data_IF_127854996068
#
_entry.id   IF_127854996068
#
_cell.length_a   1.000
_cell.length_b   1.000
_cell.length_c   1.000
_cell.angle_alpha   90.00
_cell.angle_beta   90.00
_cell.angle_gamma   90.00
#
_symmetry.space_group_name_H-M   'P 1'
#
loop_
_entity.id
_entity.type
_entity.pdbx_description
1 polymer ?
#
# COMPACT_ATOMS: atom_id res chain seq x y z
N UNK A 1 -25.14 -24.31 41.60
CA UNK A 1 -23.45 -24.25 41.21
C UNK A 1 -22.32 -23.36 42.76
N UNK A 2 -22.05 -23.99 42.82
CA UNK A 2 -20.68 -23.35 43.95
C UNK A 2 -20.29 -22.60 43.78
N UNK A 3 -19.85 -21.56 44.76
CA UNK A 3 -19.09 -20.10 44.47
C UNK A 3 -17.78 -20.86 43.90
N UNK A 4 -17.29 -21.72 44.28
CA UNK A 4 -15.74 -21.96 43.90
C UNK A 4 -15.77 -22.41 42.70
N UNK A 5 -16.76 -22.83 41.47
CA UNK A 5 -16.94 -22.83 40.33
C UNK A 5 -16.93 -21.59 39.47
N UNK A 6 -17.21 -20.17 40.24
CA UNK A 6 -17.76 -19.39 39.66
C UNK A 6 -16.28 -18.36 39.68
N UNK A 7 -15.57 -18.78 40.27
CA UNK A 7 -14.22 -18.09 40.90
C UNK A 7 -13.53 -18.57 39.87
N UNK A 8 -13.20 -20.04 39.72
CA UNK A 8 -12.62 -20.91 38.96
C UNK A 8 -12.68 -20.30 37.06
N UNK A 9 -14.46 -19.81 36.56
CA UNK A 9 -14.55 -19.21 35.35
C UNK A 9 -14.47 -18.13 35.00
N UNK A 10 -14.30 -17.30 36.52
CA UNK A 10 -13.41 -16.07 36.57
C UNK A 10 -12.22 -15.78 36.27
N UNK A 11 -11.32 -16.38 37.04
CA UNK A 11 -10.03 -16.45 36.27
C UNK A 11 -9.67 -17.42 35.60
N UNK A 12 -10.32 -18.34 34.61
CA UNK A 12 -10.18 -18.92 33.22
C UNK A 12 -10.16 -17.74 32.22
N UNK A 13 -11.42 -17.01 32.38
CA UNK A 13 -11.97 -15.58 31.66
C UNK A 13 -11.00 -14.53 31.51
N UNK A 14 -10.18 -14.56 32.44
CA UNK A 14 -9.39 -13.25 32.83
C UNK A 14 -8.09 -13.23 32.14
N UNK A 15 -7.77 -14.89 32.63
CA UNK A 15 -6.39 -15.16 31.57
C UNK A 15 -6.52 -15.42 30.38
N UNK A 16 -7.79 -15.93 29.61
CA UNK A 16 -7.83 -15.84 28.33
C UNK A 16 -8.00 -14.98 27.75
N UNK A 17 -8.29 -13.85 28.32
CA UNK A 17 -8.79 -12.22 27.98
C UNK A 17 -6.91 -11.32 27.58
N UNK A 18 -6.06 -12.12 29.13
CA UNK A 18 -4.95 -11.54 28.76
C UNK A 18 -3.92 -12.00 27.67
N UNK A 19 -4.16 -13.00 26.94
CA UNK A 19 -3.38 -13.99 26.15
C UNK A 19 -3.60 -13.59 24.74
N UNK A 20 -4.34 -12.58 24.44
CA UNK A 20 -4.90 -11.97 22.88
C UNK A 20 -4.53 -10.60 22.58
N UNK A 21 -3.83 -10.09 23.62
CA UNK A 21 -3.03 -8.65 23.65
C UNK A 21 -1.80 -8.88 22.68
N UNK A 22 -1.73 -9.83 21.83
CA UNK A 22 -0.09 -9.14 21.29
C UNK A 22 -0.07 -8.22 20.30
N UNK A 23 0.62 -7.15 21.43
CA UNK A 23 1.01 -5.73 21.64
C UNK A 23 2.17 -6.01 20.20
N UNK A 24 1.81 -6.22 18.66
CA UNK A 24 2.79 -5.78 17.52
C UNK A 24 3.50 -4.56 18.18
N UNK A 25 5.36 -4.76 18.26
CA UNK A 25 5.46 -3.34 18.53
C UNK A 25 5.70 -2.64 17.38
N UNK A 26 4.89 -1.43 17.20
CA UNK A 26 4.93 -0.73 15.95
C UNK A 26 6.44 -0.08 15.72
N UNK A 27 6.92 -0.69 14.14
CA UNK A 27 8.09 -0.66 13.78
C UNK A 27 8.34 0.99 13.14
N UNK A 28 9.00 1.70 13.07
CA UNK A 28 8.96 3.28 12.68
C UNK A 28 8.55 3.10 11.04
N UNK A 29 8.92 1.92 10.38
CA UNK A 29 8.83 2.27 9.08
C UNK A 29 7.53 1.35 8.46
N UNK A 30 7.04 1.37 9.60
CA UNK A 30 5.68 0.49 9.34
C UNK A 30 4.54 1.09 8.74
N UNK A 31 3.75 0.76 7.15
CA UNK A 31 2.98 1.74 6.53
C UNK A 31 1.83 2.62 7.99
N UNK A 32 1.05 3.78 7.23
CA UNK A 32 0.20 4.01 7.91
C UNK A 32 -0.91 2.49 8.25
N UNK A 33 -1.64 2.47 9.11
CA UNK A 33 -2.76 1.84 9.71
C UNK A 33 -4.14 2.49 9.40
N UNK A 34 -5.34 1.71 9.29
CA UNK A 34 -6.17 2.24 8.66
C UNK A 34 -7.04 2.94 9.49
N UNK A 35 -6.49 2.99 10.57
CA UNK A 35 -6.66 3.93 12.12
C UNK A 35 -5.97 4.81 11.83
N UNK A 36 -5.03 5.33 10.91
CA UNK A 36 -3.90 6.33 11.08
C UNK A 36 -4.04 7.22 9.83
N UNK A 37 -5.13 6.30 8.79
CA UNK A 37 -5.30 7.25 7.52
C UNK A 37 -6.99 7.86 8.22
N UNK A 38 -7.60 7.12 8.78
CA UNK A 38 -8.92 8.20 9.25
C UNK A 38 -8.32 9.04 10.70
N UNK A 39 -7.53 8.56 10.61
CA UNK A 39 -6.94 10.11 11.47
C UNK A 39 -6.36 11.07 10.96
N UNK A 40 -5.48 10.55 9.85
CA UNK A 40 -5.08 11.83 9.18
C UNK A 40 -6.20 12.74 8.53
N UNK A 41 -7.56 12.02 7.84
CA UNK A 41 -8.66 12.77 7.27
C UNK A 41 -9.51 13.13 8.47
N UNK A 42 -9.67 12.79 9.53
CA UNK A 42 -9.92 13.50 11.10
C UNK A 42 -9.19 14.93 10.84
N UNK A 43 -8.27 15.32 11.11
CA UNK A 43 -6.92 15.82 11.50
C UNK A 43 -6.84 17.32 10.42
N UNK A 44 -6.67 16.56 9.05
CA UNK A 44 -7.29 17.66 7.98
C UNK A 44 -7.94 18.40 7.42
N UNK A 45 -9.53 17.71 7.64
CA UNK A 45 -10.59 18.38 7.81
C UNK A 45 -11.08 19.36 9.04
N UNK A 46 -10.41 18.81 10.11
CA UNK A 46 -10.97 20.13 11.35
C UNK A 46 -9.64 20.90 10.97
N UNK A 47 -8.60 20.65 10.49
CA UNK A 47 -7.63 21.86 10.81
C UNK A 47 -7.51 22.91 9.54
N UNK A 48 -7.98 22.29 8.59
CA UNK A 48 -7.52 23.60 7.33
C UNK A 48 -8.83 23.64 6.84
N UNK A 49 -9.94 22.58 6.50
CA UNK A 49 -11.27 23.04 5.93
C UNK A 49 -12.58 24.19 6.93
N UNK A 50 -12.43 23.86 8.47
CA UNK A 50 -12.11 24.78 9.32
C UNK A 50 -12.24 26.45 8.82
N UNK A 51 -10.66 26.27 8.04
CA UNK A 51 -9.70 27.67 8.12
C UNK A 51 -9.87 28.53 6.62
N UNK A 52 -9.94 27.51 5.64
CA UNK A 52 -10.34 27.59 4.16
C UNK A 52 -11.62 27.61 3.70
N UNK A 53 -12.35 26.99 4.20
CA UNK A 53 -14.07 26.77 3.81
C UNK A 53 -14.10 25.67 2.76
N UNK A 54 -13.23 24.39 2.74
CA UNK A 54 -13.50 23.52 2.47
C UNK A 54 -14.35 22.54 2.55
N UNK A 55 -15.79 22.49 1.73
CA UNK A 55 -16.59 21.55 1.88
C UNK A 55 -16.21 20.42 1.09
N UNK A 56 -16.63 18.95 1.29
CA UNK A 56 -15.91 17.70 1.28
C UNK A 56 -15.80 17.36 -0.19
N UNK A 57 -17.17 18.41 -1.49
CA UNK A 57 -16.70 18.36 -2.76
C UNK A 57 -15.74 19.17 -2.98
N UNK A 58 -14.44 19.92 -2.11
CA UNK A 58 -14.02 20.64 -2.67
C UNK A 58 -12.50 20.08 -2.07
N UNK A 59 -12.66 19.35 -1.39
CA UNK A 59 -11.08 18.47 -1.11
C UNK A 59 -10.87 17.39 -1.42
N UNK A 60 -10.25 16.81 -2.14
CA UNK A 60 -9.21 15.42 -2.38
C UNK A 60 -8.41 14.98 -2.24
N UNK A 61 -7.77 13.83 -1.32
CA UNK A 61 -6.61 13.52 -0.88
C UNK A 61 -5.95 12.37 -2.49
N UNK A 62 -4.59 12.78 -3.40
CA UNK A 62 -3.94 12.15 -4.05
C UNK A 62 -2.82 11.32 -3.67
N UNK A 63 -2.24 11.96 -2.30
CA UNK A 63 -2.06 10.32 -1.56
C UNK A 63 -1.47 10.70 -0.24
N UNK A 64 -1.70 9.72 0.59
CA UNK A 64 -1.38 9.77 2.24
C UNK A 64 -0.52 8.65 2.62
N UNK A 65 0.66 9.00 2.67
CA UNK A 65 1.54 7.69 3.16
C UNK A 65 2.24 8.39 4.30
N UNK A 66 3.17 7.73 4.69
CA UNK A 66 4.04 7.58 6.22
C UNK A 66 5.20 8.73 5.87
N UNK A 67 5.49 9.76 6.45
CA UNK A 67 6.51 10.78 6.31
C UNK A 67 7.46 10.15 6.81
N UNK A 68 8.64 9.36 6.06
CA UNK A 68 9.86 8.65 6.56
C UNK A 68 10.67 9.40 7.71
N UNK A 69 10.40 9.08 8.77
CA UNK A 69 11.60 9.74 9.78
C UNK A 69 13.09 9.58 9.23
N UNK A 70 13.96 10.81 9.64
CA UNK A 70 15.18 10.79 9.12
C UNK A 70 16.02 9.77 9.39
N UNK A 71 16.54 9.16 8.04
CA UNK A 71 17.65 7.94 8.68
C UNK A 71 18.63 7.89 10.01
N UNK A 72 18.91 9.27 11.13
CA UNK A 72 19.60 8.75 11.80
C UNK A 72 18.69 8.46 12.52
N UNK A 73 17.59 9.30 13.47
CA UNK A 73 16.65 8.47 14.20
C UNK A 73 16.06 7.03 14.01
N UNK A 74 16.22 6.81 13.00
CA UNK A 74 15.31 5.25 12.64
C UNK A 74 17.01 4.67 12.87
N UNK A 75 18.12 4.54 12.47
CA UNK A 75 19.34 4.39 12.89
C UNK A 75 19.59 4.12 14.49
N UNK A 76 19.13 5.12 15.17
CA UNK A 76 19.59 5.41 16.80
C UNK A 76 18.53 4.42 17.55
N UNK A 77 17.61 4.20 16.93
CA UNK A 77 16.08 3.57 17.55
C UNK A 77 16.23 2.28 16.93
N UNK A 78 16.72 1.38 16.33
CA UNK A 78 17.34 0.41 15.48
C UNK A 78 18.74 -0.34 16.81
N UNK A 79 19.23 0.87 17.21
CA UNK A 79 20.60 0.21 17.67
C UNK A 79 20.14 0.02 19.53
N UNK A 80 19.07 0.53 19.89
CA UNK A 80 18.44 0.31 20.98
C UNK A 80 17.33 -1.02 21.93
N UNK A 81 17.82 -1.84 22.45
CA UNK A 81 18.09 -2.93 22.89
C UNK A 81 16.07 -3.67 23.19
N UNK A 82 15.73 -1.73 23.61
CA UNK A 82 14.48 -1.04 24.19
C UNK A 82 14.10 -0.02 23.90
N UNK A 83 13.81 0.13 22.61
CA UNK A 83 13.04 1.76 22.53
C UNK A 83 12.08 2.31 23.33
N UNK A 84 12.94 2.77 24.61
CA UNK A 84 11.94 3.45 25.21
C UNK A 84 10.47 4.25 24.92
N UNK A 85 10.88 5.15 24.27
CA UNK A 85 10.10 6.37 23.17
C UNK A 85 10.28 6.45 21.88
N UNK A 86 9.01 6.09 21.02
CA UNK A 86 9.28 6.10 19.75
C UNK A 86 9.18 7.82 19.03
N UNK A 87 9.80 8.18 18.55
CA UNK A 87 9.86 9.24 17.42
C UNK A 87 8.71 9.65 16.93
N UNK A 88 7.82 10.83 17.18
CA UNK A 88 6.39 11.40 16.52
C UNK A 88 6.16 10.57 14.96
N UNK A 89 5.04 10.02 15.00
CA UNK A 89 4.83 9.31 13.73
C UNK A 89 4.03 9.90 13.26
N UNK A 90 4.04 10.61 11.65
CA UNK A 90 3.92 11.60 10.98
C UNK A 90 3.36 10.85 9.65
N UNK A 91 2.05 11.67 8.82
CA UNK A 91 2.24 11.05 7.59
C UNK A 91 2.20 12.47 6.66
N UNK A 92 2.73 12.30 5.44
CA UNK A 92 2.65 12.85 4.13
C UNK A 92 1.54 13.13 3.15
N UNK A 93 1.22 13.99 3.47
CA UNK A 93 -0.04 13.81 2.41
C UNK A 93 -0.52 14.91 1.30
N UNK A 94 -0.27 14.34 -0.06
CA UNK A 94 -0.94 15.45 -1.30
C UNK A 94 -2.10 15.02 -1.47
N UNK A 95 -2.69 16.70 -1.23
CA UNK A 95 -4.44 17.23 -1.22
C UNK A 95 -4.35 18.05 -2.61
N UNK A 96 -5.68 18.35 -2.69
CA UNK A 96 -6.09 19.43 -3.72
C UNK A 96 -7.27 19.64 -3.10
N UNK A 97 -7.46 20.93 -2.57
CA UNK A 97 -8.03 21.94 -1.79
C UNK A 97 -8.61 23.16 -2.70
N UNK A 98 -9.89 23.29 -2.87
CA UNK A 98 -10.20 24.71 -3.96
C UNK A 98 -9.35 24.89 -5.11
N UNK A 99 -8.79 23.79 -5.98
CA UNK A 99 -8.50 23.49 -7.03
C UNK A 99 -6.93 23.58 -6.99
N UNK A 100 -5.83 24.46 -5.95
CA UNK A 100 -5.15 24.07 -5.21
C UNK A 100 -4.69 22.99 -5.02
N UNK A 101 -3.25 22.68 -5.46
CA UNK A 101 -2.42 21.32 -4.92
C UNK A 101 -1.36 22.07 -3.57
N UNK A 102 -1.71 20.69 -2.24
CA UNK A 102 -1.13 21.07 -0.91
C UNK A 102 0.05 19.85 -0.48
N UNK A 103 0.78 20.13 0.01
CA UNK A 103 1.74 19.87 0.93
C UNK A 103 1.37 19.60 1.84
N UNK A 104 0.83 18.65 2.83
CA UNK A 104 0.44 18.82 4.33
C UNK A 104 1.57 17.64 4.93
N UNK A 105 1.50 17.64 6.07
CA UNK A 105 2.34 17.07 7.07
C UNK A 105 1.90 17.06 8.35
N UNK A 106 1.27 16.09 8.65
CA UNK A 106 0.49 15.85 9.93
C UNK A 106 1.45 14.95 10.87
N UNK A 107 0.93 15.19 12.19
CA UNK A 107 1.73 14.58 13.52
C UNK A 107 0.50 13.71 14.13
N UNK A 108 0.88 12.39 14.34
CA UNK A 108 -0.21 11.76 14.62
C UNK A 108 -0.31 11.51 15.74
N UNK A 109 1.20 11.74 16.68
CA UNK A 109 1.18 11.26 17.90
C UNK A 109 0.64 12.34 18.85
N UNK A 110 0.61 13.91 18.18
CA UNK A 110 0.17 15.27 18.42
C UNK A 110 -0.97 15.73 18.21
N UNK A 111 -1.53 14.42 17.42
CA UNK A 111 -2.80 15.01 16.65
C UNK A 111 -3.27 16.32 15.75
N UNK A 112 -2.34 16.74 15.56
CA UNK A 112 -2.32 18.36 14.60
C UNK A 112 -1.44 18.10 13.24
N UNK A 113 -1.63 19.32 12.20
CA UNK A 113 -0.89 19.33 11.09
C UNK A 113 0.46 20.26 11.98
N UNK A 114 1.67 19.98 11.43
CA UNK A 114 2.68 20.67 11.35
C UNK A 114 3.15 21.69 10.32
N UNK A 115 2.75 21.16 9.26
CA UNK A 115 3.18 22.04 8.02
C UNK A 115 1.73 21.87 6.74
N UNK A 116 1.37 22.89 6.11
CA UNK A 116 0.44 22.79 4.66
C UNK A 116 1.39 23.70 3.94
N UNK A 117 1.69 23.51 2.93
CA UNK A 117 2.55 24.57 1.78
C UNK A 117 1.60 24.60 0.62
N UNK A 118 1.09 25.39 -0.44
CA UNK A 118 0.34 25.55 -1.60
C UNK A 118 1.89 25.19 -2.45
N UNK A 119 1.40 23.95 -3.28
CA UNK A 119 2.38 23.71 -4.41
C UNK A 119 2.26 24.57 -5.71
N UNK A 120 2.62 25.78 -5.74
CA UNK A 120 2.64 26.74 -6.99
C UNK A 120 3.58 26.39 -8.45
N UNK A 121 3.96 25.06 -8.11
CA UNK A 121 4.95 25.05 -9.16
C UNK A 121 4.39 24.44 -10.50
N UNK A 122 4.93 23.86 -11.32
CA UNK A 122 4.63 22.74 -12.17
C UNK A 122 4.21 21.48 -11.88
N UNK A 123 3.41 20.66 -12.73
CA UNK A 123 3.03 19.40 -12.04
C UNK A 123 1.52 19.11 -11.00
N UNK A 124 0.96 18.26 -11.41
CA UNK A 124 0.17 17.84 -10.51
C UNK A 124 0.19 16.42 -9.69
N UNK A 125 -0.68 16.44 -8.65
CA UNK A 125 -0.34 14.81 -7.65
C UNK A 125 -1.38 13.83 -8.83
N UNK A 126 -0.94 12.56 -8.22
CA UNK A 126 -1.05 11.08 -9.06
C UNK A 126 -2.81 11.20 -9.18
N UNK A 127 -3.09 10.80 -10.21
CA UNK A 127 -4.96 10.21 -10.22
C UNK A 127 -5.62 10.01 -9.50
N UNK A 128 -6.47 10.45 -8.68
CA UNK A 128 -7.00 9.54 -8.05
C UNK A 128 -8.77 8.65 -8.77
N UNK A 129 -8.67 7.70 -8.64
CA UNK A 129 -9.57 6.65 -8.88
C UNK A 129 -10.98 7.11 -9.74
N UNK A 130 -11.79 7.61 -8.35
CA UNK A 130 -13.04 8.16 -8.59
C UNK A 130 -12.78 9.07 -9.90
N UNK A 131 -11.70 10.07 -9.90
CA UNK A 131 -11.58 11.15 -10.91
C UNK A 131 -11.34 10.11 -12.21
N UNK A 132 -11.08 9.35 -12.31
CA UNK A 132 -10.11 8.30 -13.55
C UNK A 132 -12.07 8.05 -13.65
N UNK A 133 -12.42 7.17 -13.02
CA UNK A 133 -14.00 6.63 -13.16
C UNK A 133 -14.65 7.91 -13.98
N UNK A 134 -14.86 8.79 -13.00
CA UNK A 134 -15.60 10.21 -13.28
C UNK A 134 -15.56 10.66 -14.93
N UNK A 135 -14.32 10.52 -15.30
CA UNK A 135 -13.78 11.09 -16.49
C UNK A 135 -13.81 10.42 -17.88
N UNK A 136 -13.95 8.53 -17.20
CA UNK A 136 -14.16 7.47 -18.47
C UNK A 136 -15.69 7.48 -18.74
N UNK A 137 -16.59 8.28 -18.10
CA UNK A 137 -18.17 8.02 -18.47
C UNK A 137 -18.33 8.99 -18.81
N UNK A 138 -17.47 10.21 -19.01
CA UNK A 138 -18.46 11.62 -20.29
C UNK A 138 -18.42 11.30 -21.07
N UNK A 139 -17.69 10.64 -22.31
CA UNK A 139 -17.46 10.23 -23.44
C UNK A 139 -19.01 9.57 -24.00
N UNK A 140 -19.80 9.12 -22.91
CA UNK A 140 -21.15 8.24 -23.04
C UNK A 140 -22.34 9.00 -23.08
N UNK A 141 -21.91 10.18 -22.27
CA UNK A 141 -22.96 11.36 -22.63
C UNK A 141 -22.74 12.49 -23.45
N UNK A 142 -21.44 12.30 -24.35
CA UNK A 142 -20.95 13.56 -25.19
C UNK A 142 -21.24 13.40 -26.75
N UNK A 143 -22.60 13.99 -26.94
CA UNK A 143 -23.12 14.10 -28.11
C UNK A 143 -22.15 13.93 -29.34
N UNK A 144 -21.08 14.47 -29.84
CA UNK A 144 -20.29 14.23 -30.54
C UNK A 144 -19.55 12.69 -30.68
N UNK A 145 -19.38 12.23 -29.15
CA UNK A 145 -18.84 10.93 -29.69
C UNK A 145 -19.96 9.84 -29.92
N UNK A 146 -21.26 10.08 -29.75
CA UNK A 146 -22.69 9.36 -30.09
C UNK A 146 -22.67 9.50 -31.15
N UNK A 147 -22.68 10.61 -32.09
CA UNK A 147 -22.66 10.86 -33.40
C UNK A 147 -21.56 9.69 -34.07
N UNK A 148 -20.20 9.78 -33.87
CA UNK A 148 -18.50 9.23 -34.00
C UNK A 148 -19.19 7.43 -33.53
N UNK A 149 -19.42 7.07 -33.04
CA UNK A 149 -20.29 5.75 -32.52
C UNK A 149 -21.41 4.93 -33.80
N UNK A 150 -22.52 6.11 -34.15
CA UNK A 150 -23.23 5.20 -35.12
C UNK A 150 -22.74 5.88 -36.38
N UNK A 151 -21.77 6.78 -37.35
CA UNK A 151 -20.97 6.67 -38.09
C UNK A 151 -20.03 5.90 -38.20
N UNK A 152 -19.51 4.55 -36.96
CA UNK A 152 -18.40 3.92 -37.19
C UNK A 152 -19.76 2.29 -37.03
N UNK A 153 -21.06 2.45 -36.92
CA UNK A 153 -21.85 1.15 -37.38
C UNK A 153 -21.99 0.66 -35.76
N UNK A 154 -21.01 1.39 -34.90
CA UNK A 154 -21.00 0.72 -33.36
C UNK A 154 -21.86 0.82 -32.49
N UNK A 155 -23.08 0.16 -31.80
CA UNK A 155 -23.82 0.42 -30.75
C UNK A 155 -23.23 0.40 -29.32
N UNK A 156 -23.52 1.76 -28.20
CA UNK A 156 -23.29 2.05 -26.93
C UNK A 156 -22.65 1.07 -25.99
N UNK A 157 -23.28 -0.32 -26.53
CA UNK A 157 -23.14 -1.40 -25.19
C UNK A 157 -22.28 -2.47 -26.11
N UNK A 158 -21.45 -2.00 -26.82
CA UNK A 158 -20.34 -2.63 -27.16
C UNK A 158 -18.92 -1.83 -27.04
N UNK A 159 -19.20 -0.76 -26.42
CA UNK A 159 -17.92 -0.25 -26.05
C UNK A 159 -18.29 -0.08 -24.22
N UNK A 160 -16.96 -0.61 -24.14
CA UNK A 160 -16.20 -0.88 -22.66
C UNK A 160 -14.98 -0.23 -22.47
N UNK A 161 -14.82 -0.02 -21.33
CA UNK A 161 -13.32 0.12 -20.29
C UNK A 161 -12.95 -1.59 -20.27
N UNK A 162 -11.99 -2.21 -20.56
CA UNK A 162 -11.55 -3.90 -20.24
C UNK A 162 -11.16 -3.54 -18.96
N UNK A 163 -11.81 -4.98 -18.08
CA UNK A 163 -12.07 -4.99 -17.18
C UNK A 163 -11.59 -6.36 -17.14
N UNK A 164 -10.54 -6.58 -16.12
CA UNK A 164 -9.78 -8.00 -16.32
C UNK A 164 -10.23 -8.78 -15.38
N UNK A 165 -10.56 -10.00 -15.33
CA UNK A 165 -11.13 -11.20 -13.89
C UNK A 165 -10.04 -12.28 -13.70
N UNK A 166 -9.95 -12.50 -12.87
CA UNK A 166 -8.91 -13.80 -12.42
C UNK A 166 -10.11 -15.23 -11.94
N UNK A 167 -9.03 -16.70 -12.16
CA UNK A 167 -10.33 -17.01 -11.76
C UNK A 167 -9.24 -18.13 -10.58
N UNK A 168 -9.92 -19.42 -10.28
CA UNK A 168 -9.49 -20.18 -9.18
C UNK A 168 -10.12 -20.99 -8.82
N UNK A 169 -8.50 -21.86 -8.56
CA UNK A 169 -8.92 -23.48 -8.27
C UNK A 169 -7.29 -23.78 -7.06
N UNK A 170 -8.36 -24.71 -5.86
CA UNK A 170 -7.12 -26.26 -5.30
C UNK A 170 -6.24 -25.90 -4.57
N UNK A 171 -6.29 -26.26 -2.99
CA UNK A 171 -5.37 -25.90 -1.87
C UNK A 171 -4.58 -27.41 -1.73
N UNK A 172 -3.63 -27.17 -1.09
CA UNK A 172 -2.74 -27.99 -0.39
C UNK A 172 -1.48 -28.82 -0.54
N UNK A 173 -0.05 -28.14 0.70
CA UNK A 173 -0.54 -28.00 2.05
C UNK A 173 1.02 -27.97 2.75
N UNK A 174 1.57 -26.82 3.05
CA UNK A 174 2.67 -26.56 3.90
C UNK A 174 3.68 -25.26 4.40
N UNK A 175 3.56 -25.26 5.35
CA UNK A 175 4.46 -23.78 6.06
C UNK A 175 5.77 -23.69 6.07
N UNK A 176 6.02 -21.63 6.25
CA UNK A 176 7.47 -21.62 6.10
C UNK A 176 8.33 -21.72 6.88
N UNK A 177 9.64 -21.52 6.69
CA UNK A 177 10.65 -21.64 8.03
C UNK A 177 11.22 -19.78 7.93
N UNK A 178 10.21 -18.89 7.24
CA UNK A 178 10.81 -17.42 7.91
C UNK A 178 10.11 -16.96 8.89
N UNK A 179 10.08 -16.41 9.94
CA UNK A 179 9.55 -15.67 10.78
C UNK A 179 8.86 -14.31 10.88
N UNK A 180 7.90 -13.53 10.98
CA UNK A 180 6.97 -12.55 9.96
C UNK A 180 6.24 -12.21 11.85
N UNK A 181 6.98 -10.72 12.10
CA UNK A 181 6.92 -10.23 13.22
C UNK A 181 6.33 -9.25 12.64
N UNK A 182 5.07 -8.94 12.49
CA UNK A 182 3.94 -7.39 11.99
C UNK A 182 4.85 -7.39 10.37
N UNK A 183 5.97 -6.24 10.30
CA UNK A 183 5.96 -5.88 8.81
C UNK A 183 7.45 -6.95 9.22
N UNK A 184 8.14 -7.06 9.79
CA UNK A 184 9.79 -7.47 10.25
C UNK A 184 10.02 -8.80 9.65
N UNK A 185 10.69 -9.10 8.90
CA UNK A 185 10.96 -10.49 8.43
C UNK A 185 12.25 -10.93 8.65
N UNK A 186 12.22 -12.28 9.15
CA UNK A 186 13.69 -12.84 9.93
C UNK A 186 13.77 -14.26 8.95
N UNK A 187 14.75 -14.53 8.01
CA UNK A 187 15.11 -15.92 7.10
C UNK A 187 16.51 -15.95 7.32
N UNK A 188 16.70 -17.09 7.34
CA UNK A 188 18.40 -17.54 7.40
C UNK A 188 19.34 -16.64 8.23
N UNK A 189 20.00 -15.77 7.91
CA UNK A 189 20.57 -14.87 8.16
C UNK A 189 20.10 -13.52 8.00
N UNK A 190 19.27 -12.89 7.24
CA UNK A 190 18.93 -12.10 6.86
C UNK A 190 18.01 -11.32 8.06
N UNK A 191 17.34 -10.24 8.13
CA UNK A 191 16.57 -9.70 8.74
C UNK A 191 16.20 -8.19 8.36
N UNK A 192 15.45 -8.00 7.77
CA UNK A 192 14.73 -6.68 6.92
C UNK A 192 12.79 -6.68 6.75
N UNK A 193 12.61 -5.71 6.84
CA UNK A 193 11.75 -4.84 6.63
C UNK A 193 10.65 -4.64 5.83
N UNK A 194 9.55 -4.88 5.70
CA UNK A 194 8.68 -4.59 4.34
C UNK A 194 7.57 -3.93 4.53
N UNK A 195 7.74 -2.63 4.19
CA UNK A 195 6.70 -1.14 4.15
C UNK A 195 5.92 -1.32 3.03
N UNK A 196 4.45 -1.31 2.77
CA UNK A 196 4.12 -0.61 1.62
C UNK A 196 3.58 0.65 1.38
N UNK A 197 3.69 1.54 0.34
CA UNK A 197 3.37 2.88 0.19
C UNK A 197 2.37 2.83 -1.28
N UNK A 198 1.19 3.53 -1.15
CA UNK A 198 0.49 3.77 -2.43
C UNK A 198 0.51 4.29 -3.19
N UNK A 199 1.72 5.16 -3.42
CA UNK A 199 2.67 5.60 -4.83
C UNK A 199 3.39 4.77 -5.25
N UNK A 200 4.77 4.44 -4.46
CA UNK A 200 5.68 3.54 -4.85
C UNK A 200 5.25 2.35 -4.89
N UNK A 201 4.48 1.60 -4.33
CA UNK A 201 4.61 0.28 -3.76
C UNK A 201 6.20 -0.46 -3.51
N UNK A 202 7.22 -0.55 -4.05
CA UNK A 202 8.47 -0.62 -3.64
C UNK A 202 9.25 0.35 -4.96
N UNK A 203 8.72 0.62 -5.52
CA UNK A 203 9.67 0.93 -7.19
C UNK A 203 9.68 2.49 -7.21
N UNK A 204 10.46 3.23 -7.58
CA UNK A 204 10.62 4.60 -7.27
C UNK A 204 10.05 5.08 -8.74
N UNK A 205 10.07 4.67 -9.93
CA UNK A 205 9.47 5.42 -10.70
C UNK A 205 9.45 4.24 -11.95
N UNK A 206 8.00 4.25 -12.87
CA UNK A 206 8.35 3.44 -14.10
C UNK A 206 7.56 4.33 -15.49
N UNK A 207 8.97 4.28 -16.70
CA UNK A 207 8.55 5.37 -17.66
C UNK A 207 8.25 4.38 -18.88
N UNK A 208 7.02 4.47 -19.47
CA UNK A 208 6.53 3.38 -20.97
C UNK A 208 6.29 4.40 -22.01
N UNK A 209 7.48 4.92 -22.66
CA UNK A 209 7.03 5.82 -23.61
C UNK A 209 6.82 4.56 -25.01
N UNK A 210 5.62 5.02 -25.68
CA UNK A 210 5.59 4.78 -26.83
C UNK A 210 6.28 5.19 -27.89
N UNK A 211 6.57 4.88 -28.86
CA UNK A 211 7.22 5.20 -30.13
C UNK A 211 6.69 5.53 -31.82
N UNK A 212 5.05 5.70 -31.55
CA UNK A 212 4.18 6.58 -32.65
C UNK A 212 4.25 7.61 -32.30
N UNK A 213 4.12 8.51 -33.48
CA UNK A 213 3.73 10.30 -33.44
C UNK A 213 2.78 10.47 -33.81
N UNK A 214 1.62 9.15 -34.07
CA UNK A 214 0.43 9.90 -34.61
C UNK A 214 -0.38 10.55 -32.98
N UNK A 215 -1.14 11.47 -33.36
CA UNK A 215 -2.33 11.99 -32.63
C UNK A 215 -2.92 11.09 -32.09
N UNK A 216 -3.11 10.19 -32.16
CA UNK A 216 -3.61 8.94 -31.01
C UNK A 216 -2.71 8.40 -30.22
N UNK A 217 -1.16 8.69 -30.47
CA UNK A 217 -0.11 8.05 -29.77
C UNK A 217 1.04 8.71 -29.00
N UNK A 218 0.99 9.89 -29.90
CA UNK A 218 2.25 10.89 -29.38
C UNK A 218 2.78 11.31 -27.73
N UNK A 219 1.30 11.28 -27.59
CA UNK A 219 1.24 11.71 -25.94
C UNK A 219 1.44 10.52 -24.59
N UNK A 220 1.19 9.40 -24.87
CA UNK A 220 1.46 8.13 -24.29
C UNK A 220 2.76 7.76 -23.74
N UNK A 221 3.39 8.62 -22.64
CA UNK A 221 4.69 8.34 -21.96
C UNK A 221 4.09 8.51 -20.87
N UNK A 222 4.21 7.31 -20.32
CA UNK A 222 3.93 7.23 -18.67
C UNK A 222 4.48 7.41 -17.85
N UNK A 223 3.90 7.98 -16.63
CA UNK A 223 5.00 7.51 -15.41
C UNK A 223 4.27 7.03 -14.24
N UNK A 224 4.03 5.38 -14.03
CA UNK A 224 3.40 4.90 -13.53
C UNK A 224 2.82 4.67 -11.87
N UNK A 225 4.16 5.35 -11.34
CA UNK A 225 4.05 5.36 -10.13
C UNK A 225 3.92 6.65 -9.49
N UNK A 226 3.96 8.02 -10.72
CA UNK A 226 3.80 9.53 -10.29
C UNK A 226 2.43 9.58 -11.06
N UNK A 227 1.93 9.12 -12.08
CA UNK A 227 0.47 9.95 -12.42
C UNK A 227 -0.46 8.84 -11.74
N UNK A 228 -0.48 7.28 -11.53
CA UNK A 228 -1.44 6.26 -11.25
C UNK A 228 -1.12 5.77 -10.00
N UNK A 229 0.06 5.77 -9.88
CA UNK A 229 0.29 5.42 -8.47
C UNK A 229 0.41 3.60 -8.11
N UNK A 230 1.98 3.16 -8.09
CA UNK A 230 2.05 1.93 -8.55
C UNK A 230 1.59 1.08 -7.45
N UNK A 231 1.52 1.34 -6.06
CA UNK A 231 0.59 0.63 -5.23
C UNK A 231 -0.50 0.83 -5.11
N UNK A 232 -1.60 1.58 -5.13
CA UNK A 232 -2.27 2.15 -5.58
C UNK A 232 -3.15 1.60 -6.26
N UNK A 233 -1.95 1.10 -7.66
CA UNK A 233 -2.68 0.13 -8.47
C UNK A 233 -2.58 -1.66 -8.18
N UNK A 234 -1.73 -1.96 -7.25
CA UNK A 234 -1.51 -2.64 -7.06
C UNK A 234 -2.88 -3.62 -6.58
N UNK A 235 -2.72 -5.37 -7.64
CA UNK A 235 -4.01 -5.86 -7.84
C UNK A 235 -3.72 -7.23 -6.12
N UNK A 236 -4.87 -7.94 -6.22
CA UNK A 236 -4.81 -8.83 -5.10
C UNK A 236 -4.20 -9.96 -5.56
N UNK A 237 -3.33 -10.41 -4.90
CA UNK A 237 -2.75 -11.61 -5.48
C UNK A 237 -3.79 -12.69 -5.18
N UNK A 238 -3.53 -13.62 -6.43
CA UNK A 238 -4.33 -14.92 -6.07
C UNK A 238 -3.76 -16.03 -5.58
N UNK A 239 -3.39 -16.49 -4.28
CA UNK A 239 -3.01 -17.78 -3.92
C UNK A 239 -2.72 -18.75 -4.75
N UNK A 240 -1.87 -19.54 -5.19
CA UNK A 240 -1.69 -20.99 -5.61
C UNK A 240 -1.67 -20.49 -7.61
N UNK A 241 -1.61 -18.78 -7.96
CA UNK A 241 -1.69 -18.37 -8.96
C UNK A 241 -0.32 -17.61 -9.28
N UNK A 242 -0.30 -16.86 -8.45
CA UNK A 242 0.72 -15.34 -8.69
C UNK A 242 1.70 -15.87 -7.24
N UNK A 243 1.52 -16.41 -6.08
CA UNK A 243 2.00 -17.12 -5.35
C UNK A 243 2.31 -17.90 -5.29
N UNK A 244 3.14 -19.16 -4.54
CA UNK A 244 3.18 -20.42 -4.31
C UNK A 244 1.90 -21.30 -3.16
N UNK A 245 2.72 -22.05 -2.65
CA UNK A 245 1.87 -22.60 -1.29
C UNK A 245 2.59 -22.24 -0.25
N UNK A 246 2.90 -22.46 -0.28
CA UNK A 246 4.00 -21.55 1.62
C UNK A 246 3.83 -20.49 1.30
N UNK A 247 3.48 -19.32 0.59
CA UNK A 247 3.42 -17.84 1.37
C UNK A 247 2.66 -17.92 2.23
N UNK A 248 3.05 -16.44 2.80
CA UNK A 248 2.53 -15.84 4.11
C UNK A 248 2.31 -14.25 2.73
N UNK A 249 0.87 -13.99 2.95
CA UNK A 249 0.75 -13.29 2.01
C UNK A 249 0.61 -11.95 3.43
N UNK A 250 0.77 -10.74 2.66
CA UNK A 250 0.21 -9.00 3.72
C UNK A 250 -0.47 -8.38 2.53
N UNK A 251 -1.51 -7.72 3.41
CA UNK A 251 -2.29 -6.74 3.04
C UNK A 251 -2.11 -5.44 2.76
N UNK A 252 -2.43 -4.46 1.71
CA UNK A 252 -2.00 -2.89 1.52
C UNK A 252 -2.80 -2.39 2.17
N UNK A 253 -2.98 -1.07 2.51
CA UNK A 253 -3.76 0.04 2.61
C UNK A 253 -3.43 1.01 1.95
N UNK A 254 -4.63 1.95 1.65
CA UNK A 254 -4.55 3.01 0.98
C UNK A 254 -5.56 4.45 1.25
N UNK A 255 -5.55 5.90 1.00
CA UNK A 255 -6.14 6.69 1.18
C UNK A 255 -7.13 6.55 -0.13
N UNK A 256 -8.36 6.72 -0.08
CA UNK A 256 -9.35 7.54 -0.99
C UNK A 256 -9.01 8.63 -1.44
N UNK A 257 -10.32 8.91 -2.35
CA UNK A 257 -10.42 10.58 -2.74
C UNK A 257 -11.21 11.32 -1.68
N UNK A 258 -12.03 11.16 -0.87
CA UNK A 258 -12.15 11.53 0.18
C UNK A 258 -12.02 11.45 1.68
N UNK A 259 -10.66 10.88 1.68
CA UNK A 259 -9.84 10.39 3.08
C UNK A 259 -9.94 8.79 3.47
N UNK A 260 -11.18 8.35 2.90
CA UNK A 260 -11.52 6.96 3.85
C UNK A 260 -9.97 5.56 3.27
N UNK A 261 -9.69 5.07 4.54
CA UNK A 261 -9.04 4.43 4.30
C UNK A 261 -9.83 2.79 3.30
N UNK A 262 -9.07 2.30 2.61
CA UNK A 262 -9.33 1.39 1.48
C UNK A 262 -8.28 -0.02 1.50
N UNK A 263 -8.60 -0.99 1.68
CA UNK A 263 -8.08 -2.29 1.50
C UNK A 263 -7.66 -2.78 0.02
N UNK A 264 -6.12 -3.31 0.12
CA UNK A 264 -5.96 -4.18 -0.86
C UNK A 264 -5.39 -5.44 0.00
N UNK A 265 -6.43 -6.80 -0.33
CA UNK A 265 -6.45 -7.72 0.38
C UNK A 265 -4.98 -8.43 -0.44
N UNK A 266 -4.22 -9.16 0.21
CA UNK A 266 -3.19 -10.16 -0.43
C UNK A 266 -2.36 -8.76 -1.03
N UNK A 267 -1.74 -7.88 -0.82
CA UNK A 267 -1.48 -6.81 -1.62
C UNK A 267 0.62 -7.01 -1.91
N UNK A 268 1.03 -8.50 -0.94
CA UNK A 268 1.99 -8.93 -1.03
C UNK A 268 2.03 -10.44 -0.91
N UNK A 269 3.13 -10.87 -1.13
CA UNK A 269 3.08 -12.53 -0.72
C UNK A 269 4.49 -12.42 0.07
N UNK A 270 4.99 -13.22 0.43
CA UNK A 270 6.06 -13.73 1.14
C UNK A 270 6.69 -15.42 0.80
N UNK A 271 7.32 -16.16 0.17
CA UNK A 271 7.44 -17.02 -0.09
C UNK A 271 9.13 -17.78 0.39
N UNK A 272 9.35 -19.19 0.37
CA UNK A 272 10.58 -19.55 0.29
C UNK A 272 10.01 -20.32 -1.48
N UNK A 273 11.34 -20.87 -1.96
CA UNK A 273 11.29 -21.74 -3.07
C UNK A 273 12.65 -22.62 -2.53
N UNK A 274 12.20 -23.48 -3.21
CA UNK A 274 13.64 -24.36 -3.89
C UNK A 274 14.68 -23.95 -4.95
N UNK A 275 15.49 -23.35 -4.84
CA UNK A 275 15.46 -22.47 -6.11
C UNK A 275 16.56 -23.23 -7.00
N UNK A 276 16.12 -24.58 -7.26
CA UNK A 276 16.98 -25.82 -7.83
C UNK A 276 18.45 -26.11 -7.94
N UNK A 277 19.01 -24.25 -7.93
CA UNK A 277 20.75 -24.50 -7.88
C UNK A 277 21.19 -25.03 -6.87
N UNK A 278 22.22 -25.54 -6.96
CA UNK A 278 23.58 -25.98 -6.15
C UNK A 278 24.04 -24.98 -5.64
N UNK A 279 24.03 -24.20 -4.05
CA UNK A 279 24.78 -23.29 -3.85
C UNK A 279 26.66 -23.35 -3.61
N UNK A 280 27.05 -24.32 -3.44
CA UNK A 280 28.38 -24.69 -4.06
C UNK A 280 28.29 -26.34 -3.85
N UNK A 281 29.58 -26.49 -4.81
CA UNK A 281 30.18 -28.20 -5.08
C UNK A 281 31.47 -28.12 -5.60
N UNK A 282 32.13 -29.47 -4.48
CA UNK A 282 33.50 -29.69 -4.92
C UNK A 282 33.07 -30.93 -5.21
N UNK A 283 34.32 -31.52 -5.73
CA UNK A 283 34.54 -33.17 -6.30
C UNK A 283 36.12 -33.55 -6.37
N UNK A 284 36.49 -33.74 -5.18
CA UNK A 284 37.56 -34.54 -5.14
C UNK A 284 38.55 -35.64 -5.71
N UNK A 285 39.53 -36.07 -7.17
CA UNK A 285 39.46 -37.32 -7.69
C UNK A 285 40.64 -37.95 -6.35
N UNK A 286 40.04 -39.20 -6.42
CA UNK A 286 41.46 -40.06 -5.84
C UNK A 286 42.24 -39.81 -6.26
N UNK A 287 43.88 -39.38 -6.13
CA UNK A 287 45.05 -39.50 -6.79
C UNK A 287 45.25 -41.09 -5.78
N UNK A 288 45.49 -41.97 -6.67
CA UNK A 288 46.87 -43.40 -5.83
C UNK A 288 47.84 -43.12 -5.65
N UNK A 289 48.04 -42.54 -3.97
CA UNK A 289 49.54 -43.33 -3.76
C UNK A 289 49.97 -44.30 -4.09
N UNK A 290 51.19 -44.88 -4.30
CA UNK A 290 52.03 -45.89 -4.83
C UNK A 290 51.99 -46.35 -3.97
N UNK A 291 51.56 -47.36 -3.04
CA UNK A 291 52.06 -48.04 -2.05
C UNK A 291 53.35 -48.99 -2.43
#
# INVERSE_FOLDING_TARGET
>A
MNSSLRFILFFLCYFCLISLMSTNAIHLLDSLTPSELTQVKTIVNQSICSTVSCHNDNLSFHYVGLHEPDKETVVSWLSKRKPIKIPPRQAFVLARINQSNHEIIVDLTDSKVISNKVNNGHGYPLLNLDEQDAANVLPFSYAPFLASLEKRGLKLEDVGVKPEKPLNTGILHGGPNFNLDGNAVRWADWKFHVGFDMRRGYISELFIPYMDLTEEWYYRTYFDAGDFGFGLRASSLVPLKDCPENAVFLDGYYSTKDGTPAKIANALCIFERYAGDVLWRHTEPLSLEKL
#
